data_IF_608004643871
#
_entry.id   IF_608004643871
#
_cell.length_a   1.000
_cell.length_b   1.000
_cell.length_c   1.000
_cell.angle_alpha   90.00
_cell.angle_beta   90.00
_cell.angle_gamma   90.00
#
_symmetry.space_group_name_H-M   'P 1'
#
loop_
_entity.id
_entity.type
_entity.pdbx_description
1 polymer ?
#
# COMPACT_ATOMS: atom_id res chain seq x y z
N UNK A 1 -9.71 7.61 -3.32
CA UNK A 1 -8.42 7.40 -4.12
C UNK A 1 -8.95 6.54 -5.02
N UNK A 2 -8.67 6.67 -6.43
CA UNK A 2 -8.83 5.83 -7.01
C UNK A 2 -7.83 4.37 -7.31
N UNK A 3 -8.18 3.08 -7.97
CA UNK A 3 -7.30 1.81 -8.12
C UNK A 3 -6.39 2.46 -9.07
N UNK A 4 -6.13 3.31 -9.50
CA UNK A 4 -4.32 3.63 -10.33
C UNK A 4 -3.52 4.52 -9.16
N UNK A 5 -4.25 5.37 -8.83
CA UNK A 5 -3.36 6.12 -7.87
C UNK A 5 -2.98 5.16 -6.70
N UNK A 6 -3.67 4.09 -6.10
CA UNK A 6 -3.25 3.12 -5.79
C UNK A 6 -2.19 2.42 -6.17
N UNK A 7 -2.54 2.08 -7.51
CA UNK A 7 -0.88 1.41 -8.29
C UNK A 7 0.18 2.05 -8.36
N UNK A 8 -0.06 3.80 -8.95
CA UNK A 8 1.33 4.70 -9.06
C UNK A 8 1.91 4.64 -7.70
N UNK A 9 1.16 4.63 -6.30
CA UNK A 9 1.95 4.75 -5.24
C UNK A 9 2.79 3.52 -4.94
N UNK A 10 2.28 2.03 -5.32
CA UNK A 10 2.86 0.86 -5.36
C UNK A 10 4.37 0.92 -5.85
N UNK A 11 3.95 1.05 -7.32
CA UNK A 11 5.35 1.44 -8.06
C UNK A 11 6.28 2.57 -7.88
N UNK A 12 5.54 3.72 -7.41
CA UNK A 12 7.04 4.58 -6.90
C UNK A 12 7.36 3.97 -5.90
N UNK A 13 6.93 3.33 -4.83
CA UNK A 13 7.56 2.59 -3.78
C UNK A 13 8.63 1.35 -4.22
N UNK A 14 8.28 0.68 -5.54
CA UNK A 14 8.97 -0.38 -6.03
C UNK A 14 8.57 -1.46 -5.21
N UNK A 15 7.82 -1.54 -4.75
CA UNK A 15 6.64 -3.06 -3.94
C UNK A 15 6.19 -3.71 -5.10
N UNK A 16 6.26 -5.37 -4.92
CA UNK A 16 5.25 -5.95 -5.38
C UNK A 16 4.16 -6.25 -5.01
N UNK A 17 3.51 -6.58 -6.02
CA UNK A 17 1.67 -6.48 -5.30
C UNK A 17 1.50 -7.85 -4.07
N UNK A 18 2.61 -8.60 -3.90
CA UNK A 18 2.35 -9.25 -2.88
C UNK A 18 2.97 -8.25 -1.39
N UNK A 19 4.21 -7.89 -1.67
CA UNK A 19 4.73 -7.21 -0.41
C UNK A 19 3.76 -5.74 0.10
N UNK A 20 2.79 -5.35 -1.16
CA UNK A 20 1.79 -4.17 -1.28
C UNK A 20 0.72 -4.62 -0.43
N UNK A 21 0.40 -5.88 -0.59
CA UNK A 21 -0.89 -6.80 0.08
C UNK A 21 -0.28 -6.88 1.88
N UNK A 22 0.66 -6.95 1.86
CA UNK A 22 1.40 -7.16 3.37
C UNK A 22 1.48 -5.97 4.19
N UNK A 23 1.88 -4.89 3.42
CA UNK A 23 1.63 -3.96 4.18
C UNK A 23 0.23 -3.27 4.11
N UNK A 24 -0.75 -3.70 3.66
CA UNK A 24 -2.41 -3.26 3.67
C UNK A 24 -2.98 -4.22 4.58
N UNK A 25 -1.99 -5.29 5.37
CA UNK A 25 -2.83 -6.44 5.62
C UNK A 25 -3.91 -6.87 4.89
N UNK A 26 -3.83 -7.25 3.60
CA UNK A 26 -4.60 -7.71 2.69
C UNK A 26 -4.34 -9.11 2.26
N UNK A 27 -5.75 -9.97 2.39
CA UNK A 27 -5.63 -11.68 1.89
C UNK A 27 -4.98 -11.78 0.67
N UNK A 28 -4.03 -11.01 0.05
CA UNK A 28 -2.87 -11.59 -1.32
C UNK A 28 -3.00 -10.83 -2.53
N UNK A 29 -2.58 -11.07 -3.36
CA UNK A 29 -2.19 -10.87 -4.54
C UNK A 29 -3.71 -10.42 -5.21
N UNK A 30 -4.93 -11.10 -5.23
CA UNK A 30 -6.35 -10.98 -5.53
C UNK A 30 -6.97 -9.85 -5.10
N UNK A 31 -6.85 -9.38 -3.92
CA UNK A 31 -7.02 -8.34 -3.55
C UNK A 31 -6.34 -7.08 -3.56
N UNK A 32 -5.00 -6.95 -3.82
CA UNK A 32 -5.08 -5.54 -4.72
C UNK A 32 -5.01 -5.48 -5.61
N UNK A 33 -5.36 -6.43 -6.66
CA UNK A 33 -5.88 -6.14 -8.20
C UNK A 33 -7.29 -5.81 -8.43
N UNK A 34 -7.92 -6.21 -7.25
CA UNK A 34 -9.54 -5.65 -6.81
C UNK A 34 -9.25 -4.34 -6.67
N UNK A 35 -8.47 -3.53 -5.90
CA UNK A 35 -8.48 -2.33 -5.22
C UNK A 35 -7.77 -1.68 -6.61
N UNK A 36 -6.46 -1.72 -7.31
CA UNK A 36 -5.86 -1.23 -8.22
C UNK A 36 -6.86 -0.98 -9.91
N UNK A 37 -7.67 -2.41 -9.88
CA UNK A 37 -8.90 -2.07 -10.99
C UNK A 37 -10.21 -1.65 -10.88
N UNK A 38 -9.70 -1.02 -9.52
CA UNK A 38 -11.24 0.17 -8.97
C UNK A 38 -12.49 -0.93 -8.79
N UNK A 39 -12.35 -2.43 -8.83
CA UNK A 39 -13.05 -3.39 -8.54
C UNK A 39 -13.83 -3.36 -6.99
N UNK A 40 -12.93 -2.79 -6.21
CA UNK A 40 -12.98 -2.94 -4.73
C UNK A 40 -12.36 -1.37 -4.41
N UNK A 41 -12.87 -0.66 -3.36
CA UNK A 41 -12.29 0.38 -2.66
C UNK A 41 -11.16 0.02 -1.74
N UNK A 42 -10.31 0.93 -1.65
CA UNK A 42 -9.36 0.61 -0.15
C UNK A 42 -10.17 1.14 1.20
N UNK A 43 -9.74 0.19 2.08
CA UNK A 43 -10.44 1.14 3.25
C UNK A 43 -9.93 2.59 3.52
N UNK A 44 -10.28 3.22 4.43
CA UNK A 44 -10.17 4.74 4.93
C UNK A 44 -8.98 5.31 5.57
N UNK A 45 -8.25 3.89 6.74
CA UNK A 45 -7.07 4.09 7.32
C UNK A 45 -6.01 3.59 6.11
N UNK A 46 -6.44 2.60 4.96
CA UNK A 46 -4.83 2.69 3.69
C UNK A 46 -5.22 3.43 2.67
N UNK A 47 -6.46 4.44 2.61
CA UNK A 47 -6.10 5.71 1.95
C UNK A 47 -5.28 7.07 2.31
N UNK A 48 -5.57 6.92 4.11
CA UNK A 48 -4.45 7.63 4.81
C UNK A 48 -3.34 7.52 4.74
N UNK A 49 -2.67 6.00 4.99
CA UNK A 49 -1.23 5.42 5.49
C UNK A 49 -0.66 5.63 3.90
N UNK A 50 -1.61 5.09 2.45
CA UNK A 50 -0.88 5.87 1.16
C UNK A 50 -0.48 7.11 1.00
N UNK A 51 -1.45 8.44 1.12
CA UNK A 51 -1.53 9.34 1.12
C UNK A 51 -0.34 9.80 1.75
N UNK A 52 -0.13 9.57 3.34
CA UNK A 52 0.96 9.88 3.79
C UNK A 52 2.28 9.29 3.62
N UNK A 53 2.25 7.96 2.77
CA UNK A 53 3.79 7.52 1.90
C UNK A 53 3.90 8.18 0.89
N UNK A 54 2.96 8.75 -0.32
CA UNK A 54 2.76 9.59 -1.01
C UNK A 54 3.87 10.68 -0.95
N UNK A 55 3.38 11.46 0.26
CA UNK A 55 3.81 13.02 0.12
C UNK A 55 5.07 12.83 0.82
N UNK A 56 5.59 11.58 1.48
CA UNK A 56 7.43 11.42 1.33
C UNK A 56 8.28 11.23 0.33
N UNK A 57 9.61 11.59 0.64
CA UNK A 57 10.70 11.32 -0.23
C UNK A 57 10.56 9.53 -0.07
N UNK A 58 10.88 9.27 -1.37
CA UNK A 58 11.12 7.25 -1.29
C UNK A 58 11.70 6.49 0.07
N UNK A 59 12.58 6.97 -0.08
CA UNK A 59 13.73 6.77 1.24
C UNK A 59 13.24 6.77 2.30
N UNK A 60 12.58 7.63 2.98
CA UNK A 60 11.58 7.96 4.64
C UNK A 60 10.55 6.90 4.07
N UNK A 61 9.14 7.16 3.34
CA UNK A 61 8.57 6.36 2.50
C UNK A 61 8.95 4.73 3.37
N UNK A 62 9.88 4.03 2.43
CA UNK A 62 10.57 2.81 2.58
C UNK A 62 11.21 2.60 4.00
N UNK A 63 11.91 3.51 4.78
CA UNK A 63 12.12 3.75 6.18
C UNK A 63 11.18 3.47 7.28
N UNK A 64 10.16 4.10 6.85
CA UNK A 64 8.80 3.92 7.62
C UNK A 64 8.04 2.79 7.56
N UNK A 65 8.03 1.88 6.32
CA UNK A 65 7.09 0.89 5.89
C UNK A 65 8.07 -0.36 7.08
N UNK A 66 9.44 -0.73 6.59
CA UNK A 66 10.26 -1.26 7.58
C UNK A 66 10.56 -1.37 9.04
N UNK A 67 9.99 -0.25 9.65
CA UNK A 67 9.91 0.12 11.23
C UNK A 67 8.00 -0.20 10.98
N UNK A 68 7.01 0.00 10.42
CA UNK A 68 5.85 -0.22 10.68
C UNK A 68 5.62 -2.01 10.20
N UNK A 69 6.50 -2.61 9.48
CA UNK A 69 6.04 -4.18 9.81
C UNK A 69 5.82 -4.73 10.82
N UNK A 70 7.26 -4.08 11.91
CA UNK A 70 7.65 -4.70 13.08
C UNK A 70 6.11 -4.49 14.15
N UNK A 71 5.30 -4.02 13.91
CA UNK A 71 4.34 -4.01 14.57
C UNK A 71 3.20 -5.00 13.99
N UNK A 72 3.03 -5.88 13.15
CA UNK A 72 2.26 -6.56 12.39
C UNK A 72 2.01 -7.85 13.85
N UNK A 73 0.78 -8.22 13.52
CA UNK A 73 -0.30 -8.65 14.85
C UNK A 73 0.35 -9.88 15.02
N UNK A 74 0.95 -11.15 16.10
CA UNK A 74 1.16 -12.28 15.78
C UNK A 74 0.16 -12.99 15.52
#
# INVERSE_FOLDING_TARGET
MQGKEVRLIREKLGLSVEEFADLLCLAGYQSVMNIESDFRKPSKLAIRLLRYLDDQQKKKALEFIEEFKDYESK
#
